data_IF_725735125877
#
_entry.id   IF_725735125877
#
_cell.length_a   1.000
_cell.length_b   1.000
_cell.length_c   1.000
_cell.angle_alpha   90.00
_cell.angle_beta   90.00
_cell.angle_gamma   90.00
#
_symmetry.space_group_name_H-M   'P 1'
#
loop_
_entity.id
_entity.type
_entity.pdbx_description
1 polymer ?
#
# COMPACT_ATOMS: atom_id res chain seq x y z
N UNK A 1 44.26 22.36 -11.10
CA UNK A 1 44.30 21.50 -11.94
C UNK A 1 44.54 19.86 -11.30
N UNK A 2 43.17 19.38 -11.53
CA UNK A 2 43.44 17.96 -11.21
C UNK A 2 43.40 16.89 -12.20
N UNK A 3 44.89 15.76 -12.46
CA UNK A 3 44.95 14.81 -13.10
C UNK A 3 44.07 13.69 -13.36
N UNK A 4 43.90 13.83 -14.22
CA UNK A 4 42.66 12.77 -14.85
C UNK A 4 43.22 11.48 -14.89
N UNK A 5 43.29 10.60 -14.41
CA UNK A 5 43.92 8.84 -13.72
C UNK A 5 43.56 8.25 -15.12
N UNK A 6 44.48 6.66 -15.58
CA UNK A 6 43.67 6.54 -16.48
C UNK A 6 42.61 5.06 -16.42
N UNK A 7 41.70 4.76 -16.78
CA UNK A 7 40.71 4.08 -16.87
C UNK A 7 41.23 2.58 -16.38
N UNK A 8 41.41 2.09 -15.33
CA UNK A 8 41.68 0.57 -14.42
C UNK A 8 40.99 -0.64 -15.56
N UNK A 9 39.14 0.18 -16.12
CA UNK A 9 38.31 -1.07 -16.29
C UNK A 9 38.54 -0.85 -17.86
N UNK A 10 38.94 0.11 -18.40
CA UNK A 10 39.23 -0.07 -19.71
C UNK A 10 40.28 -1.17 -20.01
N UNK A 11 41.32 -1.06 -18.92
CA UNK A 11 42.49 -1.79 -19.19
C UNK A 11 42.14 -3.13 -19.28
N UNK A 12 41.15 -3.87 -18.61
CA UNK A 12 40.52 -4.94 -18.48
C UNK A 12 40.09 -4.88 -19.08
N UNK A 13 39.01 -4.58 -20.25
CA UNK A 13 37.85 -4.96 -21.64
C UNK A 13 37.08 -4.50 -20.98
N UNK A 14 36.64 -4.19 -19.66
CA UNK A 14 35.09 -4.36 -18.75
C UNK A 14 34.52 -2.91 -18.83
N UNK A 15 34.61 -1.77 -19.48
CA UNK A 15 34.48 -0.37 -19.61
C UNK A 15 33.25 -0.36 -20.03
N UNK A 16 32.01 -0.54 -19.48
CA UNK A 16 30.84 0.11 -19.94
C UNK A 16 30.08 1.17 -20.56
N UNK A 17 31.29 2.12 -20.20
CA UNK A 17 31.02 3.20 -20.74
C UNK A 17 31.63 4.09 -22.04
N UNK A 18 32.44 2.81 -22.57
CA UNK A 18 33.30 3.36 -24.07
C UNK A 18 33.88 4.69 -23.79
N UNK A 19 33.68 5.57 -25.14
CA UNK A 19 34.39 6.82 -25.17
C UNK A 19 33.56 7.76 -24.12
N UNK A 20 32.70 7.42 -23.57
CA UNK A 20 31.98 8.33 -22.29
C UNK A 20 32.62 8.13 -21.04
N UNK A 21 33.35 7.85 -21.22
CA UNK A 21 34.62 7.33 -19.47
C UNK A 21 35.08 8.59 -19.16
N UNK A 22 34.61 8.53 -17.93
CA UNK A 22 35.48 10.29 -16.98
C UNK A 22 36.47 9.93 -17.04
N UNK A 23 37.39 9.09 -16.75
CA UNK A 23 38.95 8.40 -16.95
C UNK A 23 39.74 8.02 -18.38
N UNK A 24 40.70 8.76 -18.83
CA UNK A 24 41.39 8.37 -19.90
C UNK A 24 41.70 6.94 -19.98
N UNK A 25 41.30 6.97 -21.84
CA UNK A 25 41.16 5.61 -22.42
C UNK A 25 42.30 5.79 -23.18
N UNK A 26 44.00 5.35 -23.00
CA UNK A 26 44.82 5.72 -23.42
C UNK A 26 44.78 4.15 -24.77
N UNK A 27 44.31 4.76 -26.38
CA UNK A 27 44.58 4.01 -27.50
C UNK A 27 45.76 4.33 -27.46
N UNK A 28 46.69 3.00 -27.38
CA UNK A 28 47.44 2.48 -28.28
C UNK A 28 47.20 2.21 -29.72
N UNK A 29 47.89 3.17 -30.66
CA UNK A 29 47.93 2.91 -32.44
C UNK A 29 48.73 1.04 -32.38
N UNK A 30 48.27 0.33 -33.26
CA UNK A 30 48.24 0.90 -35.11
C UNK A 30 47.40 -0.53 -35.41
N UNK A 31 47.34 -0.10 -36.88
CA UNK A 31 47.26 -0.73 -37.84
C UNK A 31 48.40 -1.33 -38.53
N UNK A 32 48.57 -2.68 -38.91
CA UNK A 32 48.51 -2.32 -40.74
C UNK A 32 47.91 -3.37 -41.16
N UNK A 33 46.77 -3.47 -42.08
CA UNK A 33 46.79 -3.44 -43.26
C UNK A 33 47.37 -5.09 -43.78
N UNK A 34 46.40 -5.75 -44.84
CA UNK A 34 47.26 -6.25 -45.99
C UNK A 34 46.02 -6.82 -46.68
N UNK A 35 45.89 -6.40 -48.58
CA UNK A 35 45.52 -6.07 -49.72
C UNK A 35 45.09 -7.15 -50.29
N UNK A 36 44.18 -7.92 -50.68
CA UNK A 36 43.66 -8.00 -52.43
C UNK A 36 42.59 -7.98 -52.70
N UNK A 37 42.20 -7.53 -53.57
CA UNK A 37 40.86 -7.16 -54.42
C UNK A 37 41.23 -8.59 -55.51
N UNK A 38 39.83 -8.81 -55.92
CA UNK A 38 38.71 -8.40 -56.87
C UNK A 38 37.60 -9.12 -56.67
N UNK A 39 36.10 -8.84 -56.61
CA UNK A 39 34.89 -9.06 -57.91
C UNK A 39 33.55 -9.38 -57.58
N UNK A 40 33.36 -8.28 -57.86
CA UNK A 40 31.56 -7.93 -58.58
C UNK A 40 30.87 -9.03 -58.17
N UNK A 41 29.29 -9.16 -57.43
CA UNK A 41 28.35 -8.75 -57.96
C UNK A 41 26.91 -9.19 -56.95
N UNK A 42 25.36 -8.55 -57.22
CA UNK A 42 24.54 -7.78 -56.66
C UNK A 42 23.13 -9.24 -56.67
N UNK A 43 22.92 -8.81 -55.25
CA UNK A 43 21.50 -8.85 -54.90
C UNK A 43 20.64 -10.40 -55.28
N UNK A 44 19.70 -11.03 -54.83
CA UNK A 44 18.96 -10.61 -54.07
C UNK A 44 18.55 -11.83 -52.36
N UNK A 45 17.62 -11.30 -51.43
CA UNK A 45 17.04 -11.76 -50.77
C UNK A 45 16.62 -13.40 -50.99
N UNK A 46 16.49 -14.42 -50.50
CA UNK A 46 15.22 -15.31 -49.62
C UNK A 46 15.89 -16.27 -48.97
N UNK A 47 14.84 -16.92 -47.87
CA UNK A 47 14.44 -17.93 -47.36
C UNK A 47 15.49 -19.13 -46.58
N UNK A 48 15.30 -19.11 -45.39
CA UNK A 48 15.42 -20.41 -44.85
C UNK A 48 14.48 -20.48 -44.01
N UNK A 49 13.22 -21.46 -44.46
CA UNK A 49 12.75 -21.91 -42.94
C UNK A 49 13.85 -23.60 -43.15
N UNK A 50 14.02 -24.28 -42.27
CA UNK A 50 13.11 -25.13 -41.18
C UNK A 50 14.12 -26.11 -40.63
N UNK A 51 13.26 -25.86 -39.02
CA UNK A 51 13.83 -27.34 -38.07
C UNK A 51 14.64 -27.65 -37.39
N UNK A 52 14.76 -27.91 -36.13
CA UNK A 52 13.57 -28.35 -35.03
C UNK A 52 14.87 -28.57 -33.77
N UNK A 53 14.79 -28.09 -32.25
CA UNK A 53 13.37 -28.74 -31.36
C UNK A 53 13.30 -28.43 -29.97
N UNK A 54 12.53 -27.65 -29.51
CA UNK A 54 11.52 -27.74 -27.92
C UNK A 54 12.30 -27.22 -26.78
N UNK A 55 11.29 -25.87 -26.32
CA UNK A 55 10.41 -25.52 -25.29
C UNK A 55 10.33 -24.38 -25.04
N UNK A 56 8.46 -24.39 -24.96
CA UNK A 56 7.37 -23.57 -24.98
C UNK A 56 8.32 -22.16 -23.91
N UNK A 57 7.63 -21.04 -24.37
CA UNK A 57 6.73 -19.83 -23.58
C UNK A 57 5.91 -18.98 -24.91
N UNK A 58 5.17 -18.26 -24.87
CA UNK A 58 4.08 -18.05 -25.43
C UNK A 58 4.29 -16.08 -25.59
N UNK A 59 4.90 -15.78 -26.86
CA UNK A 59 4.77 -14.22 -26.71
C UNK A 59 3.97 -13.77 -27.65
N UNK A 60 3.01 -13.13 -26.67
CA UNK A 60 1.65 -12.13 -26.60
C UNK A 60 2.27 -10.89 -28.02
N UNK A 61 1.37 -10.79 -29.07
CA UNK A 61 1.42 -9.61 -29.98
C UNK A 61 1.86 -8.47 -29.21
N UNK A 62 2.55 -7.27 -29.81
CA UNK A 62 2.83 -6.48 -29.00
C UNK A 62 1.53 -5.06 -29.46
N UNK A 63 1.00 -4.68 -28.69
CA UNK A 63 -0.03 -3.47 -28.32
C UNK A 63 0.49 -2.74 -28.61
N UNK A 64 -0.55 -1.63 -29.60
CA UNK A 64 -0.15 -0.27 -30.12
C UNK A 64 0.52 0.83 -29.24
N UNK A 65 1.76 1.44 -29.70
CA UNK A 65 2.59 2.63 -28.61
C UNK A 65 1.32 3.69 -28.16
N UNK A 66 1.59 3.58 -27.17
CA UNK A 66 0.57 4.88 -26.50
C UNK A 66 1.56 6.08 -26.03
N UNK A 67 0.53 7.24 -26.21
CA UNK A 67 1.14 8.45 -25.12
C UNK A 67 2.12 8.44 -24.21
N UNK A 68 3.05 9.03 -23.44
CA UNK A 68 3.40 9.55 -22.34
C UNK A 68 2.96 10.39 -21.14
N UNK A 69 2.44 10.33 -20.44
CA UNK A 69 2.37 11.10 -19.13
C UNK A 69 2.62 12.59 -19.26
N UNK A 70 3.83 12.69 -19.97
CA UNK A 70 4.89 14.48 -20.58
C UNK A 70 3.96 14.86 -21.47
N UNK A 71 3.61 13.85 -22.20
CA UNK A 71 2.80 14.06 -23.38
C UNK A 71 1.42 14.77 -23.18
N UNK A 72 0.88 14.05 -21.99
CA UNK A 72 -0.75 14.56 -21.72
C UNK A 72 -0.35 15.76 -21.10
N UNK A 73 0.29 15.92 -20.10
CA UNK A 73 0.70 16.70 -19.54
C UNK A 73 1.28 18.78 -20.36
N UNK A 74 2.05 18.47 -21.66
CA UNK A 74 2.42 19.39 -22.42
C UNK A 74 0.78 19.16 -23.26
N UNK A 75 0.00 18.48 -23.22
CA UNK A 75 -1.62 18.77 -23.84
C UNK A 75 -2.56 19.79 -23.64
N UNK A 76 -2.42 19.76 -21.44
CA UNK A 76 -2.95 20.22 -20.88
C UNK A 76 -2.80 21.82 -20.27
N UNK A 77 -1.39 21.91 -20.66
CA UNK A 77 -0.55 23.48 -20.26
C UNK A 77 -0.89 23.94 -21.51
N UNK A 78 -0.32 23.45 -22.79
CA UNK A 78 -0.92 24.61 -24.33
C UNK A 78 -1.90 24.58 -25.23
N UNK A 79 -2.65 23.46 -24.93
CA UNK A 79 -4.45 23.72 -25.25
C UNK A 79 -4.90 25.05 -24.79
N UNK A 80 -5.69 26.10 -25.45
CA UNK A 80 -6.24 26.61 -25.24
C UNK A 80 -8.26 26.28 -24.77
N UNK A 81 -8.87 25.32 -25.44
CA UNK A 81 -9.72 24.66 -25.48
C UNK A 81 -10.00 23.98 -24.11
N UNK A 82 -8.91 23.84 -23.40
CA UNK A 82 -8.84 22.90 -21.88
C UNK A 82 -9.15 23.28 -21.08
N UNK A 83 -9.43 23.56 -19.66
CA UNK A 83 -9.81 24.60 -18.71
C UNK A 83 -8.73 23.47 -17.88
N UNK A 84 -7.77 23.61 -17.90
CA UNK A 84 -6.79 23.60 -16.54
C UNK A 84 -7.24 22.82 -15.20
N UNK A 85 -8.12 23.75 -14.48
CA UNK A 85 -9.21 23.67 -13.34
C UNK A 85 -9.95 22.09 -12.89
N UNK A 86 -9.99 21.67 -14.45
CA UNK A 86 -11.18 20.77 -14.74
C UNK A 86 -10.56 19.21 -14.76
N UNK A 87 -8.77 19.48 -14.80
CA UNK A 87 -8.02 18.63 -14.27
C UNK A 87 -7.59 17.58 -13.11
N UNK A 88 -7.76 16.89 -12.53
CA UNK A 88 -6.96 15.80 -11.73
C UNK A 88 -5.68 15.26 -12.13
N UNK A 89 -4.48 14.71 -11.15
CA UNK A 89 -3.84 14.29 -11.44
C UNK A 89 -3.52 12.80 -10.45
N UNK A 90 -3.78 11.36 -11.14
CA UNK A 90 -3.76 10.34 -9.98
C UNK A 90 -1.75 10.43 -9.83
N UNK A 91 -1.29 10.14 -9.03
CA UNK A 91 0.04 10.04 -8.48
C UNK A 91 0.52 8.94 -7.70
N UNK A 92 1.57 7.92 -8.02
CA UNK A 92 1.94 7.23 -6.67
C UNK A 92 2.81 7.99 -5.63
N UNK A 93 2.09 8.51 -4.59
CA UNK A 93 3.30 9.01 -3.69
C UNK A 93 4.02 7.86 -3.00
N UNK A 94 5.03 8.17 -2.04
CA UNK A 94 6.09 7.49 -1.43
C UNK A 94 5.39 7.23 0.00
N UNK A 95 4.98 7.63 0.29
CA UNK A 95 4.54 7.14 2.08
C UNK A 95 2.75 6.65 1.70
N UNK A 96 1.65 7.14 0.72
CA UNK A 96 0.03 7.12 1.33
C UNK A 96 -0.43 6.87 -0.27
N UNK A 97 0.60 6.16 -1.24
CA UNK A 97 -0.19 5.38 -2.06
C UNK A 97 -0.94 6.45 -3.37
N UNK A 98 -1.48 5.92 -3.89
CA UNK A 98 -2.31 6.64 -5.07
C UNK A 98 -2.64 8.30 -4.00
N UNK A 99 -2.39 9.29 -4.56
CA UNK A 99 -3.03 10.45 -4.43
C UNK A 99 -3.07 11.14 -5.83
N UNK A 100 -4.73 12.00 -5.48
CA UNK A 100 -5.32 12.66 -6.27
C UNK A 100 -5.48 14.41 -5.96
N UNK A 101 -4.97 15.07 -7.02
CA UNK A 101 -4.75 16.49 -6.91
C UNK A 101 -4.75 17.29 -8.10
N UNK A 102 -5.34 18.49 -8.10
CA UNK A 102 -5.80 19.33 -8.69
C UNK A 102 -4.30 19.57 -9.96
N UNK A 103 -4.45 19.37 -11.12
CA UNK A 103 -3.57 19.90 -12.19
C UNK A 103 -2.41 20.96 -11.68
N UNK A 104 -3.45 22.29 -11.34
CA UNK A 104 -2.83 23.56 -11.35
C UNK A 104 -2.28 23.65 -9.71
N UNK A 105 -2.06 22.51 -9.13
CA UNK A 105 -1.52 22.41 -7.80
C UNK A 105 0.07 22.01 -7.70
N UNK A 106 0.65 21.40 -8.98
CA UNK A 106 1.35 21.02 -9.44
C UNK A 106 2.63 21.91 -10.37
N UNK A 107 3.35 22.42 -10.21
CA UNK A 107 4.43 22.88 -10.96
C UNK A 107 5.27 21.55 -12.21
N UNK A 108 5.19 21.62 -13.29
CA UNK A 108 5.42 20.95 -14.24
C UNK A 108 7.28 20.94 -14.93
N UNK A 109 7.35 21.96 -14.10
CA UNK A 109 9.14 22.21 -14.11
C UNK A 109 9.55 21.48 -13.96
N UNK A 110 10.83 21.16 -14.25
CA UNK A 110 12.21 19.88 -13.95
C UNK A 110 12.32 20.45 -12.09
N UNK A 111 12.27 19.29 -12.06
CA UNK A 111 12.71 18.89 -10.58
C UNK A 111 14.16 19.25 -9.75
N UNK A 112 14.65 19.68 -10.87
CA UNK A 112 16.11 19.98 -10.39
C UNK A 112 16.47 21.53 -10.24
N UNK A 113 15.13 22.28 -10.30
CA UNK A 113 14.72 23.63 -10.63
C UNK A 113 13.89 24.33 -9.66
N UNK A 114 13.23 23.24 -9.16
CA UNK A 114 12.06 24.29 -8.18
C UNK A 114 12.86 23.59 -6.28
N UNK A 115 12.32 24.97 -6.07
CA UNK A 115 12.26 25.29 -4.36
C UNK A 115 12.05 24.38 -3.86
N UNK A 116 12.44 24.38 -2.33
CA UNK A 116 11.87 23.32 -1.46
C UNK A 116 10.87 23.39 -0.88
N UNK A 117 9.83 24.37 -1.27
CA UNK A 117 8.31 25.13 -0.78
C UNK A 117 7.07 24.17 -2.04
N UNK A 118 7.78 24.21 -3.10
CA UNK A 118 6.85 23.69 -4.25
C UNK A 118 6.56 22.26 -4.77
N UNK A 119 5.39 22.12 -4.75
CA UNK A 119 4.71 20.14 -5.02
C UNK A 119 5.51 19.98 -6.31
N UNK A 120 6.54 19.67 -6.90
CA UNK A 120 6.99 19.09 -7.48
C UNK A 120 6.58 17.35 -7.73
N UNK A 121 6.00 16.65 -9.32
CA UNK A 121 5.89 14.80 -8.48
C UNK A 121 6.73 14.38 -9.71
N UNK A 122 7.32 13.62 -9.49
CA UNK A 122 8.36 13.18 -10.63
C UNK A 122 7.64 12.01 -11.58
N UNK A 123 7.64 12.39 -12.88
CA UNK A 123 6.80 12.00 -14.27
C UNK A 123 6.18 10.82 -13.90
N UNK A 124 7.47 9.76 -13.93
CA UNK A 124 6.87 8.64 -13.85
C UNK A 124 6.34 8.10 -13.05
N UNK A 125 5.95 8.45 -11.63
CA UNK A 125 4.60 7.92 -10.55
C UNK A 125 3.92 8.74 -11.06
N UNK A 126 3.20 9.39 -12.11
CA UNK A 126 1.83 9.42 -12.45
C UNK A 126 1.32 8.14 -12.99
N UNK A 127 0.16 8.22 -12.79
CA UNK A 127 -0.52 6.52 -13.25
C UNK A 127 -1.33 7.23 -14.02
N UNK A 128 -2.61 8.35 -13.94
CA UNK A 128 -3.36 8.68 -14.77
C UNK A 128 -3.90 9.83 -14.39
N UNK A 129 -4.79 10.75 -15.18
CA UNK A 129 -5.39 11.80 -15.50
C UNK A 129 -6.81 11.50 -15.31
N UNK A 130 -7.87 13.06 -14.65
CA UNK A 130 -8.93 12.47 -14.65
C UNK A 130 -9.86 14.14 -15.50
N UNK A 131 -10.61 14.14 -16.21
CA UNK A 131 -11.17 15.35 -16.02
C UNK A 131 -12.89 15.60 -16.10
N UNK A 132 -13.37 16.32 -15.02
CA UNK A 132 -14.41 16.05 -14.21
C UNK A 132 -15.07 15.02 -14.19
N UNK A 133 -13.95 14.20 -13.12
CA UNK A 133 -14.28 12.74 -12.57
C UNK A 133 -14.21 11.63 -13.78
N UNK A 134 -14.19 12.08 -14.75
CA UNK A 134 -13.57 11.01 -15.86
C UNK A 134 -12.18 10.23 -16.24
N UNK A 135 -12.15 9.14 -16.27
CA UNK A 135 -10.19 8.90 -16.36
C UNK A 135 -9.99 8.63 -18.13
N UNK A 136 -9.55 10.33 -18.27
CA UNK A 136 -9.32 10.94 -19.46
C UNK A 136 -7.65 9.87 -20.18
N UNK A 137 -6.88 9.27 -19.09
CA UNK A 137 -5.60 8.88 -19.42
C UNK A 137 -5.30 7.81 -18.28
N UNK A 138 -5.01 6.64 -18.52
CA UNK A 138 -4.47 5.66 -17.32
C UNK A 138 -3.25 4.81 -18.15
N UNK A 139 -2.78 5.10 -17.48
CA UNK A 139 -1.13 4.23 -17.74
C UNK A 139 -1.09 2.64 -17.50
N UNK A 140 -1.77 2.25 -16.52
CA UNK A 140 -1.99 1.03 -16.32
C UNK A 140 -3.17 0.14 -17.23
N UNK A 141 -4.40 0.58 -17.55
CA UNK A 141 -5.50 0.23 -18.00
C UNK A 141 -5.37 0.54 -19.46
N UNK A 142 -3.92 1.38 -20.61
CA UNK A 142 -4.07 2.00 -21.26
C UNK A 142 -5.13 2.42 -21.83
N UNK A 143 -5.64 3.63 -21.54
CA UNK A 143 -6.71 4.17 -21.77
C UNK A 143 -6.14 5.81 -22.50
N UNK A 144 -6.59 6.16 -23.40
CA UNK A 144 -5.64 7.51 -23.92
C UNK A 144 -6.76 7.65 -24.72
N UNK A 145 -8.26 9.15 -24.12
CA UNK A 145 -8.81 9.24 -24.71
C UNK A 145 -9.10 10.60 -24.49
N UNK A 146 -7.18 11.32 -24.40
CA UNK A 146 -6.76 12.30 -24.61
C UNK A 146 -6.41 12.71 -26.21
N UNK A 147 -5.86 11.85 -26.52
CA UNK A 147 -4.98 11.72 -28.31
C UNK A 147 -6.26 10.61 -29.16
N UNK A 148 -6.85 9.53 -28.49
CA UNK A 148 -6.75 8.42 -29.07
C UNK A 148 -6.54 7.06 -29.23
N UNK A 149 -5.34 7.22 -29.03
CA UNK A 149 -4.30 6.33 -29.27
C UNK A 149 -4.02 4.84 -29.62
N UNK A 150 -5.22 4.84 -28.29
CA UNK A 150 -5.08 3.30 -28.10
C UNK A 150 -6.18 2.68 -28.63
N UNK A 151 -7.03 3.64 -29.70
CA UNK A 151 -7.93 2.84 -30.82
C UNK A 151 -9.56 3.17 -30.41
N UNK A 152 -9.77 3.77 -29.36
CA UNK A 152 -10.90 4.09 -28.46
C UNK A 152 -11.87 5.27 -29.48
N UNK A 153 -11.17 5.70 -30.56
CA UNK A 153 -12.00 7.09 -31.33
C UNK A 153 -12.28 8.36 -30.56
N UNK A 154 -12.07 8.32 -29.19
CA UNK A 154 -13.07 9.46 -28.20
C UNK A 154 -12.05 10.14 -28.14
N UNK A 155 -11.92 11.53 -28.36
CA UNK A 155 -11.34 12.72 -27.66
C UNK A 155 -11.72 13.29 -26.98
N UNK A 156 -10.88 13.97 -26.33
CA UNK A 156 -11.29 15.07 -24.65
C UNK A 156 -12.46 15.67 -25.41
N UNK A 157 -12.67 16.34 -26.98
CA UNK A 157 -12.99 17.13 -27.53
C UNK A 157 -15.03 16.35 -27.44
N UNK A 158 -14.73 15.57 -27.43
CA UNK A 158 -15.71 14.35 -27.19
C UNK A 158 -17.02 14.26 -26.02
N UNK A 159 -16.13 14.14 -25.14
CA UNK A 159 -16.14 13.82 -23.57
C UNK A 159 -16.66 15.56 -22.85
N UNK A 160 -16.34 16.72 -23.65
CA UNK A 160 -16.86 17.91 -23.14
C UNK A 160 -18.27 18.24 -23.68
N UNK A 161 -18.90 17.56 -24.36
CA UNK A 161 -20.17 17.54 -25.31
C UNK A 161 -21.31 16.47 -24.27
N UNK A 162 -20.98 16.03 -23.32
CA UNK A 162 -21.94 15.10 -22.63
C UNK A 162 -22.12 15.32 -21.13
N UNK A 163 -22.99 16.23 -21.14
CA UNK A 163 -24.17 16.42 -19.59
C UNK A 163 -24.65 17.26 -19.56
N UNK A 164 -26.80 17.13 -19.40
CA UNK A 164 -26.56 18.24 -18.16
C UNK A 164 -27.12 16.77 -17.11
N UNK A 165 -27.25 16.89 -15.62
CA UNK A 165 -28.22 16.86 -14.69
C UNK A 165 -29.27 15.79 -14.44
N UNK A 166 -29.16 14.81 -13.40
CA UNK A 166 -30.66 14.68 -12.08
C UNK A 166 -30.01 14.28 -11.01
N UNK A 167 -30.11 15.18 -9.66
CA UNK A 167 -30.87 15.59 -8.48
C UNK A 167 -31.95 14.09 -8.04
N UNK A 168 -32.37 13.86 -7.04
CA UNK A 168 -33.24 13.67 -6.00
C UNK A 168 -32.66 12.36 -5.13
N UNK A 169 -33.47 12.38 -4.02
CA UNK A 169 -34.20 12.92 -3.43
C UNK A 169 -34.61 12.26 -2.14
N UNK A 170 -35.00 12.14 -0.82
CA UNK A 170 -34.68 12.00 0.86
C UNK A 170 -35.96 11.50 1.20
N UNK A 171 -36.85 10.75 1.99
CA UNK A 171 -37.20 10.68 2.85
C UNK A 171 -37.34 9.37 3.67
N UNK A 172 -38.01 9.70 4.88
CA UNK A 172 -37.77 8.91 6.52
C UNK A 172 -39.13 8.29 7.14
N UNK A 173 -38.58 7.97 8.10
CA UNK A 173 -39.05 7.20 9.50
C UNK A 173 -40.29 6.16 9.30
N UNK A 174 -40.10 4.96 9.97
CA UNK A 174 -39.67 4.99 11.34
C UNK A 174 -40.02 3.51 11.64
N UNK A 175 -39.22 3.33 13.16
CA UNK A 175 -39.04 2.28 13.75
C UNK A 175 -40.59 0.96 14.08
N UNK A 176 -39.91 -0.22 15.20
CA UNK A 176 -39.88 -0.52 16.23
C UNK A 176 -39.24 -2.67 16.14
N UNK A 177 -38.16 -2.20 17.02
CA UNK A 177 -38.04 -3.70 17.73
C UNK A 177 -39.59 -4.64 17.85
N UNK A 178 -38.46 -5.95 17.59
CA UNK A 178 -38.69 -7.38 17.96
C UNK A 178 -38.12 -7.98 17.64
N UNK A 179 -36.23 -8.02 17.68
CA UNK A 179 -35.49 -9.09 16.89
C UNK A 179 -34.10 -9.96 18.01
N UNK A 180 -34.44 -9.98 18.96
CA UNK A 180 -32.95 -10.52 19.68
C UNK A 180 -32.52 -11.70 19.84
N UNK A 181 -34.04 -12.46 19.38
CA UNK A 181 -34.06 -13.82 19.60
C UNK A 181 -34.01 -14.47 18.08
N UNK A 182 -34.54 -13.65 17.18
CA UNK A 182 -34.14 -14.08 15.72
C UNK A 182 -32.82 -13.23 15.28
N UNK A 183 -32.18 -12.82 15.46
CA UNK A 183 -30.66 -12.55 15.11
C UNK A 183 -29.60 -13.47 15.46
N UNK A 184 -29.80 -14.16 16.02
CA UNK A 184 -28.87 -15.49 16.30
C UNK A 184 -28.82 -17.39 15.09
N UNK A 185 -30.01 -16.97 15.00
CA UNK A 185 -30.11 -18.15 13.65
C UNK A 185 -30.08 -17.48 12.30
N UNK A 186 -30.15 -16.42 12.19
CA UNK A 186 -30.20 -15.56 10.68
C UNK A 186 -28.12 -15.66 10.86
N UNK A 187 -27.79 -15.17 11.71
CA UNK A 187 -26.21 -15.39 11.40
C UNK A 187 -25.36 -16.51 11.45
N UNK A 188 -25.83 -17.68 11.96
CA UNK A 188 -25.09 -18.87 11.02
C UNK A 188 -25.58 -19.20 9.87
N UNK A 189 -27.02 -18.22 9.21
CA UNK A 189 -26.90 -18.35 7.91
C UNK A 189 -26.20 -17.48 6.71
N UNK A 190 -25.74 -16.30 7.53
CA UNK A 190 -24.57 -15.14 6.84
C UNK A 190 -23.40 -15.63 6.59
N UNK A 191 -22.69 -16.68 7.05
CA UNK A 191 -21.25 -17.10 7.16
C UNK A 191 -21.10 -17.59 5.80
N UNK A 192 -22.61 -18.71 5.50
CA UNK A 192 -22.38 -19.06 3.51
C UNK A 192 -22.49 -17.72 3.34
N UNK A 193 -23.21 -16.56 3.20
CA UNK A 193 -23.47 -15.42 1.85
C UNK A 193 -22.00 -15.09 2.08
N UNK A 194 -21.25 -14.78 2.65
CA UNK A 194 -19.87 -14.04 2.77
C UNK A 194 -19.22 -14.69 1.81
N UNK A 195 -19.20 -15.55 1.23
CA UNK A 195 -18.45 -16.35 0.17
C UNK A 195 -19.14 -16.01 -1.15
N UNK A 196 -20.59 -15.25 -1.41
CA UNK A 196 -20.35 -14.90 -2.80
C UNK A 196 -20.46 -13.71 -3.08
N UNK A 197 -20.00 -12.73 -2.03
CA UNK A 197 -19.78 -11.29 -2.60
C UNK A 197 -18.09 -10.95 -2.75
N UNK A 198 -17.48 -11.94 -2.76
CA UNK A 198 -15.84 -11.67 -2.78
C UNK A 198 -15.82 -11.40 -5.08
N UNK A 199 -16.74 -11.25 -6.01
CA UNK A 199 -17.11 -10.71 -7.21
C UNK A 199 -17.68 -9.27 -7.62
N UNK A 200 -17.88 -8.35 -6.96
CA UNK A 200 -17.78 -7.04 -7.35
C UNK A 200 -16.57 -6.21 -6.75
N UNK A 201 -15.69 -6.23 -8.21
CA UNK A 201 -14.35 -5.28 -8.07
C UNK A 201 -15.14 -4.04 -8.17
N UNK A 202 -15.26 -2.97 -7.66
CA UNK A 202 -15.34 -1.76 -7.73
C UNK A 202 -14.37 -0.82 -6.46
N UNK A 203 -13.50 0.28 -6.90
CA UNK A 203 -13.06 1.08 -6.30
C UNK A 203 -11.45 0.18 -5.28
N UNK A 204 -10.24 0.42 -5.59
CA UNK A 204 -9.23 0.69 -4.73
C UNK A 204 -9.44 1.35 -3.80
N UNK A 205 -9.92 0.89 -3.02
CA UNK A 205 -9.67 1.73 -1.43
C UNK A 205 -8.46 1.67 -0.84
N UNK A 206 -8.24 2.97 -0.68
CA UNK A 206 -6.83 3.08 0.20
C UNK A 206 -7.01 1.91 1.59
N UNK A 207 -6.13 1.46 1.63
CA UNK A 207 -6.35 0.08 2.91
C UNK A 207 -6.17 1.36 4.14
N UNK A 208 -6.60 0.21 5.51
CA UNK A 208 -7.03 0.97 6.66
C UNK A 208 -6.13 1.81 6.74
N UNK A 209 -6.90 3.06 7.32
CA UNK A 209 -5.97 4.44 7.71
C UNK A 209 -6.52 4.76 9.18
N UNK A 210 -7.68 3.89 10.08
CA UNK A 210 -7.79 3.86 11.46
C UNK A 210 -7.50 3.07 12.01
N UNK A 211 -7.97 2.67 13.49
CA UNK A 211 -8.36 1.15 14.06
C UNK A 211 -8.46 1.25 15.27
N UNK A 212 -9.43 1.00 15.97
CA UNK A 212 -10.09 0.67 17.52
C UNK A 212 -9.28 -0.19 18.41
N UNK A 213 -8.77 0.14 19.35
CA UNK A 213 -7.59 -0.40 20.17
C UNK A 213 -8.47 -0.27 21.82
N UNK A 214 -7.74 -1.45 22.51
CA UNK A 214 -7.92 -0.84 23.87
C UNK A 214 -6.31 -0.82 24.06
N UNK A 215 -6.08 0.73 24.64
CA UNK A 215 -5.10 0.49 25.10
C UNK A 215 -4.30 0.14 26.40
N UNK A 216 -2.80 -0.12 26.11
CA UNK A 216 -2.24 -1.17 27.37
C UNK A 216 -1.66 0.17 28.26
N UNK A 217 -1.99 0.59 29.76
CA UNK A 217 -1.37 1.52 30.49
C UNK A 217 -1.69 1.40 31.86
N UNK A 218 -1.80 -0.19 32.23
CA UNK A 218 -1.14 -0.74 33.66
C UNK A 218 0.26 -0.98 33.65
N UNK A 219 0.73 -0.04 34.63
CA UNK A 219 2.51 -0.34 34.99
C UNK A 219 3.13 -0.97 35.05
N UNK A 220 2.23 -2.50 35.62
CA UNK A 220 2.79 -3.79 35.96
C UNK A 220 3.50 -4.30 34.79
N UNK A 221 2.22 -4.33 33.78
CA UNK A 221 2.05 -4.52 32.46
C UNK A 221 3.74 -4.36 31.95
N UNK A 222 3.21 -2.62 31.64
CA UNK A 222 4.37 -2.03 30.90
C UNK A 222 5.65 -2.28 31.64
N UNK A 223 5.93 -2.28 32.99
CA UNK A 223 7.20 -2.18 33.08
C UNK A 223 7.87 -3.71 33.01
N UNK A 224 6.92 -5.10 32.96
CA UNK A 224 7.37 -6.18 32.32
C UNK A 224 7.57 -6.35 30.73
N UNK A 225 6.90 -5.89 30.17
CA UNK A 225 6.82 -5.21 28.82
C UNK A 225 8.56 -4.90 28.65
N UNK A 226 8.97 -3.53 29.23
CA UNK A 226 10.10 -3.01 28.74
C UNK A 226 11.03 -3.88 29.34
N UNK A 227 11.21 -4.58 30.31
CA UNK A 227 12.24 -5.69 31.09
C UNK A 227 12.46 -6.43 29.52
N UNK A 228 11.13 -7.29 28.97
CA UNK A 228 11.11 -8.16 28.27
C UNK A 228 11.75 -7.49 26.65
N UNK A 229 11.63 -6.17 27.05
CA UNK A 229 12.32 -5.69 25.32
C UNK A 229 13.96 -5.41 25.96
N UNK A 230 14.33 -5.12 26.86
CA UNK A 230 15.52 -5.53 27.42
C UNK A 230 16.73 -6.36 26.83
N UNK A 231 15.62 -7.42 27.05
CA UNK A 231 16.11 -8.73 27.16
C UNK A 231 16.53 -9.20 25.35
N UNK A 232 15.56 -8.91 24.84
CA UNK A 232 15.41 -8.78 23.65
C UNK A 232 16.87 -7.37 22.92
N UNK A 233 16.62 -6.98 23.57
CA UNK A 233 17.70 -6.09 22.96
C UNK A 233 19.11 -6.47 23.72
N UNK A 234 19.41 -7.26 24.20
CA UNK A 234 20.39 -7.56 25.04
C UNK A 234 21.12 -8.97 23.56
N UNK A 235 19.72 -9.40 23.28
CA UNK A 235 20.31 -10.54 22.53
C UNK A 235 20.62 -9.98 21.05
N UNK A 236 19.89 -8.97 20.52
CA UNK A 236 19.87 -7.98 19.44
C UNK A 236 19.99 -6.32 19.20
N UNK A 237 20.94 -5.86 19.66
CA UNK A 237 21.26 -4.52 20.26
C UNK A 237 20.67 -3.74 18.83
N UNK A 238 20.41 -4.12 17.60
CA UNK A 238 19.89 -3.32 16.26
C UNK A 238 18.27 -3.72 16.37
N UNK A 239 17.42 -3.88 17.01
CA UNK A 239 16.09 -3.76 17.51
C UNK A 239 15.64 -2.47 18.15
N UNK A 240 16.87 -1.94 19.18
CA UNK A 240 16.78 -0.68 19.76
C UNK A 240 15.34 0.02 19.56
N UNK A 241 16.11 0.41 18.53
CA UNK A 241 14.88 1.64 17.37
C UNK A 241 13.43 0.75 16.96
N UNK A 242 13.37 -0.78 17.12
CA UNK A 242 12.23 -1.48 16.25
C UNK A 242 11.48 -1.34 17.60
N UNK A 243 11.78 -1.05 18.89
CA UNK A 243 10.65 -1.59 20.28
C UNK A 243 9.30 -0.32 19.93
N UNK A 244 8.44 -1.31 20.83
CA UNK A 244 7.19 0.11 20.42
C UNK A 244 7.39 0.69 21.78
N UNK A 245 7.03 1.63 21.84
CA UNK A 245 7.62 2.42 22.90
C UNK A 245 6.09 2.63 23.78
N UNK A 246 6.41 2.41 25.17
CA UNK A 246 5.40 2.44 26.27
C UNK A 246 3.46 3.03 25.68
N UNK A 247 4.36 4.27 25.27
CA UNK A 247 2.94 5.11 25.24
C UNK A 247 2.02 4.56 24.41
N UNK A 248 2.84 3.72 23.47
CA UNK A 248 1.71 3.59 21.79
C UNK A 248 1.86 1.68 22.21
N UNK A 249 1.63 1.18 23.02
CA UNK A 249 1.23 0.12 23.52
C UNK A 249 -0.13 0.01 23.38
N UNK A 250 -0.52 -0.94 22.56
CA UNK A 250 -1.92 -1.20 22.28
C UNK A 250 -2.59 -2.44 21.85
N UNK A 251 -3.99 -3.05 22.21
CA UNK A 251 -4.07 -4.11 21.18
C UNK A 251 -5.68 -3.94 20.39
N UNK A 252 -4.96 -3.86 19.32
CA UNK A 252 -5.84 -3.75 18.07
C UNK A 252 -7.10 -4.52 18.10
N UNK A 253 -8.42 -3.66 17.93
CA UNK A 253 -9.18 -4.53 17.74
C UNK A 253 -10.20 -4.52 16.50
N UNK A 254 -10.10 -3.44 15.84
CA UNK A 254 -10.87 -3.26 14.53
C UNK A 254 -10.20 -2.35 13.65
N UNK A 255 -10.00 -2.67 12.25
CA UNK A 255 -9.60 -1.75 11.15
C UNK A 255 -10.39 -1.37 10.23
N UNK A 256 -10.52 0.40 10.36
CA UNK A 256 -11.08 1.07 9.66
C UNK A 256 -10.51 1.62 8.34
N UNK A 257 -11.45 2.18 7.21
CA UNK A 257 -10.99 2.89 6.65
C UNK A 257 -11.89 4.31 6.76
N UNK A 258 -11.85 5.70 7.27
CA UNK A 258 -11.96 6.22 7.31
C UNK A 258 -11.93 7.49 6.02
N UNK A 259 -12.66 8.21 5.06
CA UNK A 259 -11.62 8.53 3.89
C UNK A 259 -11.81 10.11 4.10
N UNK A 260 -12.75 10.29 5.25
CA UNK A 260 -13.15 11.68 5.33
C UNK A 260 -13.39 12.09 7.08
N UNK A 261 -13.54 13.71 7.17
CA UNK A 261 -13.44 14.38 8.76
C UNK A 261 -14.93 13.77 8.63
N UNK A 262 -15.93 13.70 8.34
CA UNK A 262 -17.36 13.43 8.33
C UNK A 262 -17.40 12.02 8.83
N UNK A 263 -16.77 10.96 8.29
CA UNK A 263 -17.02 9.66 8.49
C UNK A 263 -15.96 9.06 10.11
N UNK A 264 -14.90 9.99 10.40
CA UNK A 264 -14.41 10.25 12.00
C UNK A 264 -14.99 10.49 12.42
N UNK A 265 -16.04 11.27 12.90
CA UNK A 265 -17.25 11.79 13.86
C UNK A 265 -18.14 11.11 13.70
N UNK A 266 -18.82 10.00 12.56
CA UNK A 266 -19.48 8.90 12.65
C UNK A 266 -19.07 8.61 13.48
N UNK A 267 -17.97 7.28 13.01
CA UNK A 267 -16.97 6.46 13.92
C UNK A 267 -17.02 6.54 15.43
N UNK A 268 -17.13 8.10 15.87
CA UNK A 268 -17.06 8.57 16.93
C UNK A 268 -18.24 8.19 17.53
N UNK A 269 -18.97 8.94 16.94
CA UNK A 269 -20.52 8.94 17.58
C UNK A 269 -21.04 7.61 18.02
N UNK A 270 -20.56 6.13 17.07
CA UNK A 270 -20.97 5.12 16.83
C UNK A 270 -20.23 4.89 18.42
N UNK A 271 -18.73 4.86 18.64
CA UNK A 271 -18.47 4.55 19.42
C UNK A 271 -18.87 4.60 20.75
N UNK A 272 -19.35 6.50 20.83
CA UNK A 272 -19.65 6.54 22.29
C UNK A 272 -20.89 6.28 22.30
N UNK A 273 -21.93 5.73 21.19
CA UNK A 273 -23.00 5.01 21.32
C UNK A 273 -23.18 3.69 22.28
N UNK A 274 -22.25 2.89 21.92
CA UNK A 274 -21.76 2.11 22.49
C UNK A 274 -21.25 1.94 23.75
N UNK A 275 -20.63 2.97 24.41
CA UNK A 275 -19.83 2.56 25.95
C UNK A 275 -20.90 1.83 26.81
N UNK A 276 -22.45 2.03 26.90
CA UNK A 276 -23.17 0.67 27.81
C UNK A 276 -23.01 -0.56 27.59
N UNK A 277 -23.34 -0.50 26.35
CA UNK A 277 -23.07 -2.18 25.56
C UNK A 277 -21.79 -2.67 26.06
N UNK A 278 -20.58 -2.07 25.75
CA UNK A 278 -19.34 -2.30 26.00
C UNK A 278 -19.41 -2.82 27.54
N UNK A 279 -19.86 -1.65 28.50
CA UNK A 279 -19.81 -2.24 29.86
C UNK A 279 -20.26 -3.38 30.32
N UNK A 280 -21.44 -3.84 29.28
CA UNK A 280 -22.22 -4.99 29.94
C UNK A 280 -21.39 -6.34 29.00
N UNK A 281 -20.67 -6.20 28.29
CA UNK A 281 -19.87 -7.42 27.57
C UNK A 281 -18.42 -7.35 28.33
N UNK A 282 -18.18 -6.56 28.75
CA UNK A 282 -16.84 -6.17 29.20
C UNK A 282 -16.70 -5.74 30.15
N UNK A 283 -17.65 -6.51 31.97
CA UNK A 283 -17.74 -5.52 33.24
C UNK A 283 -16.19 -5.15 33.93
N UNK A 284 -16.02 -4.02 34.73
CA UNK A 284 -15.07 -3.73 36.02
C UNK A 284 -14.09 -5.39 35.79
N UNK A 285 -14.84 -6.26 36.62
CA UNK A 285 -14.09 -7.67 36.62
C UNK A 285 -13.44 -8.55 35.24
N UNK A 286 -13.74 -7.72 34.47
CA UNK A 286 -12.82 -8.76 33.08
C UNK A 286 -11.84 -7.88 32.69
N UNK A 287 -10.76 -8.61 32.43
CA UNK A 287 -9.51 -8.42 32.44
C UNK A 287 -8.71 -9.37 31.22
N UNK A 288 -8.37 -8.61 30.35
CA UNK A 288 -7.56 -9.11 29.70
C UNK A 288 -6.06 -9.37 30.12
N UNK A 289 -5.80 -10.49 29.93
CA UNK A 289 -4.75 -11.90 30.14
C UNK A 289 -3.75 -11.93 29.00
N UNK A 290 -2.45 -11.02 29.26
CA UNK A 290 -1.07 -10.56 28.17
C UNK A 290 -0.53 -11.88 28.85
N UNK A 291 -0.44 -12.96 27.88
CA UNK A 291 0.40 -14.46 27.90
C UNK A 291 1.15 -14.92 26.23
N UNK A 292 2.14 -15.48 26.39
CA UNK A 292 2.95 -15.79 25.77
C UNK A 292 3.29 -15.29 24.68
N UNK A 293 5.02 -15.50 24.18
CA UNK A 293 5.41 -14.49 23.14
C UNK A 293 5.12 -15.09 21.74
N UNK A 294 4.78 -14.58 20.90
CA UNK A 294 4.48 -15.15 19.27
C UNK A 294 5.21 -14.04 18.61
N UNK A 295 5.45 -15.04 17.37
CA UNK A 295 5.95 -13.81 16.01
C UNK A 295 4.81 -13.65 14.48
N UNK A 296 5.00 -12.40 14.00
CA UNK A 296 4.28 -13.07 12.39
C UNK A 296 5.50 -12.26 11.41
N UNK A 297 5.70 -12.97 10.44
CA UNK A 297 6.53 -13.24 9.31
C UNK A 297 7.94 -12.98 9.50
N UNK A 298 8.38 -13.45 11.10
CA UNK A 298 9.62 -13.39 11.51
C UNK A 298 10.16 -11.88 11.45
N UNK A 299 9.33 -10.62 11.74
CA UNK A 299 9.29 -9.71 11.56
C UNK A 299 8.78 -8.61 12.72
N UNK A 300 7.51 -9.33 12.94
CA UNK A 300 6.71 -9.05 14.55
C UNK A 300 7.15 -9.65 15.61
N UNK A 301 7.86 -8.87 16.92
CA UNK A 301 7.29 -9.90 17.66
C UNK A 301 6.11 -9.34 18.75
N UNK A 302 5.29 -10.02 19.08
CA UNK A 302 4.34 -9.67 19.93
C UNK A 302 3.77 -10.60 20.88
N UNK A 303 3.38 -9.81 22.42
CA UNK A 303 2.74 -10.54 23.52
C UNK A 303 1.08 -11.39 22.99
N UNK A 304 0.71 -12.29 23.07
CA UNK A 304 -0.70 -12.99 23.05
C UNK A 304 -1.10 -12.09 24.12
N UNK A 305 -2.50 -12.44 23.48
CA UNK A 305 -3.62 -12.21 23.96
C UNK A 305 -4.66 -12.91 24.19
N UNK A 306 -5.28 -13.67 25.49
CA UNK A 306 -5.80 -14.21 25.53
C UNK A 306 -7.72 -14.04 25.14
N UNK A 307 -7.96 -14.78 23.87
CA UNK A 307 -8.94 -15.34 23.40
C UNK A 307 -10.32 -15.71 23.98
N UNK A 308 -10.76 -14.63 24.90
CA UNK A 308 -11.89 -14.91 25.66
C UNK A 308 -12.94 -14.94 24.80
N UNK A 309 -13.96 -15.43 25.34
CA UNK A 309 -15.45 -15.36 25.02
C UNK A 309 -15.71 -13.87 24.97
N UNK A 310 -15.68 -12.92 26.02
CA UNK A 310 -16.14 -11.84 26.27
C UNK A 310 -15.24 -11.02 25.14
N UNK A 311 -14.11 -10.93 25.08
CA UNK A 311 -12.83 -10.31 23.99
C UNK A 311 -13.85 -10.27 22.18
N UNK A 312 -14.34 -12.11 21.96
CA UNK A 312 -14.44 -11.86 20.84
C UNK A 312 -15.68 -11.15 20.41
N UNK A 313 -16.82 -11.54 21.78
CA UNK A 313 -17.95 -10.81 21.80
C UNK A 313 -18.27 -9.29 21.46
N UNK A 314 -17.22 -8.86 22.17
CA UNK A 314 -16.93 -7.08 22.06
C UNK A 314 -16.40 -6.72 20.60
N UNK A 315 -15.32 -7.63 20.15
CA UNK A 315 -15.00 -7.34 18.62
C UNK A 315 -15.97 -7.68 17.55
N UNK A 316 -17.23 -8.57 17.60
CA UNK A 316 -17.83 -9.03 17.10
C UNK A 316 -19.27 -8.02 16.86
N UNK A 317 -19.27 -7.40 18.37
CA UNK A 317 -20.78 -6.36 18.21
C UNK A 317 -19.97 -4.60 17.96
N UNK A 318 -18.40 -4.82 18.14
CA UNK A 318 -17.83 -3.24 17.79
C UNK A 318 -18.40 -3.59 15.69
N UNK A 319 -17.92 -4.74 15.32
CA UNK A 319 -18.00 -4.78 13.83
C UNK A 319 -18.81 -4.54 13.29
N UNK A 320 -20.30 -5.01 14.04
CA UNK A 320 -21.72 -4.86 13.21
C UNK A 320 -21.74 -3.88 13.43
N UNK A 321 -21.91 -2.97 14.65
CA UNK A 321 -22.34 -1.93 14.97
C UNK A 321 -21.51 -0.55 13.74
N UNK A 322 -20.37 -0.50 13.72
CA UNK A 322 -19.98 -0.25 12.70
C UNK A 322 -20.09 -0.48 11.18
N UNK A 323 -20.39 -1.76 10.75
CA UNK A 323 -21.45 -2.12 9.44
C UNK A 323 -22.30 -1.49 9.17
N UNK A 324 -23.69 -1.56 10.57
CA UNK A 324 -24.40 -0.95 10.67
C UNK A 324 -24.44 1.11 9.95
N UNK A 325 -23.24 1.41 10.35
CA UNK A 325 -23.11 2.89 10.48
C UNK A 325 -23.30 3.12 9.01
N UNK A 326 -22.49 2.25 8.53
CA UNK A 326 -21.80 2.04 7.14
C UNK A 326 -20.28 2.71 7.13
N UNK A 327 -19.66 2.43 8.24
CA UNK A 327 -18.25 2.52 7.85
C UNK A 327 -17.59 1.01 7.34
N UNK A 328 -16.42 1.60 6.74
CA UNK A 328 -15.76 0.81 6.19
C UNK A 328 -15.10 -0.07 7.05
N UNK A 329 -15.41 -1.78 7.79
CA UNK A 329 -14.71 -2.08 8.16
C UNK A 329 -13.99 -3.03 7.44
N UNK A 330 -12.03 -3.22 7.68
CA UNK A 330 -11.56 -4.06 6.96
C UNK A 330 -11.64 -5.17 7.59
N UNK A 331 -11.97 -6.48 6.88
CA UNK A 331 -11.56 -7.42 7.06
C UNK A 331 -10.42 -7.85 7.64
N UNK A 332 -10.42 -7.87 9.53
CA UNK A 332 -9.26 -8.38 9.71
C UNK A 332 -9.24 -10.37 9.04
N UNK A 333 -8.00 -10.85 9.19
CA UNK A 333 -7.52 -11.99 8.58
C UNK A 333 -9.07 -13.07 8.76
N UNK A 334 -9.20 -14.00 8.35
CA UNK A 334 -10.79 -14.99 8.47
C UNK A 334 -10.37 -15.39 10.08
N UNK A 335 -9.66 -15.12 10.97
CA UNK A 335 -9.90 -15.07 12.07
C UNK A 335 -9.01 -14.05 13.20
N UNK A 336 -9.63 -13.73 13.85
CA UNK A 336 -9.11 -12.46 14.77
C UNK A 336 -8.33 -12.59 16.17
N UNK A 337 -6.93 -12.53 16.23
CA UNK A 337 -6.06 -13.11 16.76
C UNK A 337 -5.63 -11.82 17.91
N UNK A 338 -5.79 -11.38 18.80
CA UNK A 338 -5.59 -10.61 19.60
C UNK A 338 -4.15 -10.64 20.15
N UNK A 339 -3.15 -9.64 19.75
CA UNK A 339 -2.18 -9.55 20.14
C UNK A 339 -1.44 -8.01 20.48
N UNK A 340 -0.43 -8.05 21.55
CA UNK A 340 0.39 -6.85 22.10
C UNK A 340 1.47 -6.67 21.16
N UNK A 341 1.54 -5.80 19.98
CA UNK A 341 2.93 -6.01 19.08
C UNK A 341 3.99 -4.88 20.28
N UNK A 342 5.34 -5.68 20.12
CA UNK A 342 6.34 -4.73 21.41
C UNK A 342 7.63 -4.60 20.14
N UNK A 343 7.69 -5.56 19.47
CA UNK A 343 9.12 -5.03 18.51
C UNK A 343 8.61 -5.13 17.09
N UNK A 344 9.17 -4.34 15.91
CA UNK A 344 8.48 -4.53 14.35
C UNK A 344 10.30 -3.86 13.80
N UNK A 345 11.00 -5.02 13.69
CA UNK A 345 11.95 -5.46 13.16
C UNK A 345 11.97 -4.63 11.51
N UNK A 346 12.69 -3.40 11.32
CA UNK A 346 13.07 -2.94 10.30
C UNK A 346 14.05 -4.30 9.51
N UNK A 347 13.71 -3.96 7.85
CA UNK A 347 13.84 -4.31 7.05
C UNK A 347 14.95 -4.35 6.58
N UNK A 348 15.70 -2.93 6.76
CA UNK A 348 17.09 -2.35 6.67
C UNK A 348 17.78 -2.34 7.77
N UNK A 349 17.45 -3.24 8.82
CA UNK A 349 18.67 -2.73 9.74
C UNK A 349 18.97 -4.34 10.23
N UNK A 350 18.44 -5.01 10.09
CA UNK A 350 17.96 -6.65 10.36
C UNK A 350 18.21 -7.61 9.91
N UNK A 351 18.55 -8.83 8.96
CA UNK A 351 18.53 -9.55 8.17
C UNK A 351 17.22 -10.68 8.69
N UNK A 352 16.38 -11.09 7.89
CA UNK A 352 15.05 -11.89 8.34
C UNK A 352 15.53 -13.30 9.47
N UNK A 353 16.84 -13.74 8.70
CA UNK A 353 17.30 -15.34 9.36
C UNK A 353 17.49 -14.92 10.79
N UNK A 354 18.27 -13.51 10.89
CA UNK A 354 18.53 -12.98 12.41
C UNK A 354 17.36 -13.12 13.15
N UNK A 355 16.57 -12.09 12.80
CA UNK A 355 15.19 -11.70 13.02
C UNK A 355 14.37 -13.41 13.78
N UNK A 356 14.45 -13.90 12.46
CA UNK A 356 13.53 -15.32 12.97
C UNK A 356 13.85 -16.26 13.80
N UNK A 357 15.52 -16.41 14.31
CA UNK A 357 15.82 -17.22 15.49
C UNK A 357 16.31 -16.37 16.37
N UNK A 358 16.53 -15.42 16.28
CA UNK A 358 15.72 -14.22 17.61
C UNK A 358 14.11 -14.36 18.17
N UNK A 359 13.30 -14.29 17.25
CA UNK A 359 11.98 -14.38 17.89
C UNK A 359 11.83 -15.39 18.18
N UNK A 360 11.95 -16.55 17.84
CA UNK A 360 11.91 -18.06 17.87
C UNK A 360 12.11 -18.59 19.45
N UNK A 361 13.18 -17.91 19.61
CA UNK A 361 13.71 -17.91 21.01
C UNK A 361 13.14 -17.68 21.96
N UNK A 362 12.84 -16.37 21.88
CA UNK A 362 11.99 -15.97 22.55
C UNK A 362 10.39 -16.66 22.84
N UNK A 363 9.91 -16.69 21.59
CA UNK A 363 8.67 -17.18 21.52
C UNK A 363 8.59 -18.77 22.18
N UNK A 364 9.94 -20.05 22.32
CA UNK A 364 10.10 -20.82 22.92
C UNK A 364 9.84 -20.08 24.24
N UNK A 365 11.01 -19.63 24.69
CA UNK A 365 11.23 -19.43 26.25
C UNK A 365 10.14 -18.93 27.00
N UNK A 366 9.12 -17.96 26.23
CA UNK A 366 8.18 -17.01 26.80
C UNK A 366 7.10 -17.96 26.46
N UNK A 367 6.88 -19.18 26.24
CA UNK A 367 5.63 -19.78 25.75
C UNK A 367 4.40 -19.61 26.65
N UNK A 368 4.46 -20.28 27.87
CA UNK A 368 3.86 -20.08 29.27
C UNK A 368 3.61 -19.24 30.23
N UNK A 369 4.58 -17.75 30.02
CA UNK A 369 4.68 -16.64 30.72
C UNK A 369 3.76 -15.86 30.67
N UNK A 370 3.14 -15.61 32.06
CA UNK A 370 2.29 -14.35 31.82
C UNK A 370 2.46 -13.26 31.92
N UNK A 371 2.26 -11.88 31.49
CA UNK A 371 2.87 -10.47 31.60
C UNK A 371 2.13 -9.89 32.46
N UNK A 372 1.05 -10.35 32.75
CA UNK A 372 0.05 -8.99 33.64
C UNK A 372 -1.57 -9.29 32.89
N UNK A 373 -2.55 -8.67 33.82
CA UNK A 373 -3.86 -8.71 33.45
C UNK A 373 -4.39 -7.11 33.40
N UNK A 374 -4.91 -6.57 32.32
CA UNK A 374 -5.49 -5.30 32.23
C UNK A 374 -7.17 -5.70 32.32
N UNK A 375 -7.69 -4.53 32.83
CA UNK A 375 -9.41 -4.38 32.69
C UNK A 375 -9.08 -3.15 31.24
N UNK A 376 -10.70 -3.64 30.82
CA UNK A 376 -10.99 -2.51 29.70
C UNK A 376 -11.59 -1.29 29.93
N UNK A 377 -10.94 -0.31 30.55
CA UNK A 377 -11.44 0.97 30.78
C UNK A 377 -11.74 1.83 29.75
N UNK A 378 -11.14 1.87 28.50
CA UNK A 378 -10.79 2.81 27.41
C UNK A 378 -10.75 2.31 26.27
N UNK A 379 -11.43 2.45 24.96
CA UNK A 379 -11.13 1.73 23.78
C UNK A 379 -11.13 3.30 22.87
#
# INVERSE_FOLDING_TARGET
MEEQAACKFFLLGQCRYGEQCFNKHITGSTQPSTTTAVVVEIKPEKHKEEAKDVKHESKGSKKAPMKTATDVISRILWDKQLNKDDFCVGYLDRFIGVMERPFTEFSWEDLASVDYNVLAIPKHRIQYFKYRGNIVWDKRERIDDVFGSTGSGTTILDVLKEDPSADNGVNGNQSEEKSEMFLLEELERNDEAESQVRNSKTGKTSGPNYFLAVKVCDPEIVNHIQEFQCEVVKQDPLLSDSMTQPQHLHLTLLMLTLPSPQQVALATEVLKGLRHALTSITPSSYNLKFKAVGSFRDRILYIGVENSKELRQLVKMLRLEFLKAGVQVEANRDEFQPHLTVCRASKMMTSHEKCSKVFSYFAKTYRNTLFGSQCIDSL
#
